data_IF_844495141344
#
_entry.id   IF_844495141344
#
_cell.length_a   1.000
_cell.length_b   1.000
_cell.length_c   1.000
_cell.angle_alpha   90.00
_cell.angle_beta   90.00
_cell.angle_gamma   90.00
#
_symmetry.space_group_name_H-M   'P 1'
#
loop_
_entity.id
_entity.type
_entity.pdbx_description
1 polymer ?
#
# COMPACT_ATOMS: atom_id res chain seq x y z
N UNK A 1 22.42 -18.58 -15.75
CA UNK A 1 21.87 -18.08 -14.71
C UNK A 1 21.62 -16.70 -14.95
N UNK A 2 19.70 -16.27 -14.83
CA UNK A 2 18.82 -15.60 -14.94
C UNK A 2 19.66 -14.82 -14.13
N UNK A 3 19.65 -13.35 -14.81
CA UNK A 3 19.68 -11.85 -13.86
C UNK A 3 19.00 -12.13 -12.50
N UNK A 4 19.30 -11.72 -11.17
CA UNK A 4 19.24 -11.64 -9.95
C UNK A 4 17.78 -10.60 -9.95
N UNK A 5 16.64 -11.29 -9.69
CA UNK A 5 15.86 -10.02 -9.66
C UNK A 5 16.21 -9.64 -7.94
N UNK A 6 16.11 -8.50 -7.85
CA UNK A 6 16.45 -7.57 -6.93
C UNK A 6 15.35 -6.42 -6.66
N UNK A 7 15.32 -6.19 -5.25
CA UNK A 7 14.31 -5.61 -4.50
C UNK A 7 14.84 -4.23 -4.85
N UNK A 8 14.23 -3.04 -4.04
CA UNK A 8 14.12 -1.34 -4.09
C UNK A 8 15.60 -1.48 -3.41
N UNK A 9 15.96 -2.36 -2.08
CA UNK A 9 16.87 -2.07 -1.26
C UNK A 9 18.27 -3.13 -2.08
N UNK A 10 18.32 -3.63 -2.71
CA UNK A 10 19.49 -3.87 -3.36
C UNK A 10 19.54 -5.55 -3.48
N UNK A 11 18.28 -5.94 -2.09
CA UNK A 11 18.28 -7.07 -1.94
C UNK A 11 17.40 -8.23 -3.15
N UNK A 12 18.32 -9.16 -3.27
CA UNK A 12 17.46 -10.16 -4.23
C UNK A 12 16.20 -10.47 -3.59
N UNK A 13 14.90 -10.68 -4.44
CA UNK A 13 13.79 -11.07 -4.09
C UNK A 13 13.85 -12.70 -3.61
N UNK A 14 12.77 -12.69 -2.57
CA UNK A 14 13.04 -13.85 -2.16
C UNK A 14 11.42 -14.58 -1.76
N UNK A 15 11.72 -16.10 -2.26
CA UNK A 15 10.15 -16.67 -2.28
C UNK A 15 10.02 -17.58 -0.69
N UNK A 16 9.40 -17.88 -0.18
CA UNK A 16 9.17 -19.02 0.90
C UNK A 16 8.26 -19.96 0.36
N UNK A 17 8.66 -20.94 -0.08
CA UNK A 17 8.18 -22.32 -0.76
C UNK A 17 8.18 -22.91 0.72
N UNK A 18 6.57 -23.27 1.14
CA UNK A 18 5.74 -24.36 2.38
C UNK A 18 5.32 -25.35 1.49
N UNK A 19 6.25 -26.39 1.85
CA UNK A 19 5.91 -28.14 1.25
C UNK A 19 4.97 -28.14 2.08
N UNK A 20 4.15 -29.31 1.90
CA UNK A 20 3.56 -30.19 2.68
C UNK A 20 3.25 -31.61 2.36
N UNK A 21 2.76 -32.25 3.27
CA UNK A 21 2.44 -34.08 3.25
C UNK A 21 2.10 -34.35 2.03
N UNK A 22 2.33 -34.42 0.97
CA UNK A 22 1.29 -34.96 -0.38
C UNK A 22 2.75 -35.64 -1.51
N UNK A 23 1.95 -36.26 -1.71
CA UNK A 23 2.77 -37.29 -3.10
C UNK A 23 3.87 -36.30 -3.90
N UNK A 24 2.68 -35.79 -4.34
CA UNK A 24 3.71 -34.24 -5.16
C UNK A 24 5.02 -33.43 -4.99
N UNK A 25 5.08 -33.61 -3.05
CA UNK A 25 5.53 -32.99 -2.81
C UNK A 25 7.33 -33.17 -3.38
N UNK A 26 7.64 -33.90 -3.74
CA UNK A 26 9.02 -34.00 -4.83
C UNK A 26 9.10 -32.76 -6.11
N UNK A 27 7.50 -32.91 -6.87
CA UNK A 27 7.64 -31.70 -7.46
C UNK A 27 7.77 -30.31 -6.99
N UNK A 28 8.10 -29.82 -5.60
CA UNK A 28 8.62 -28.88 -4.91
C UNK A 28 10.25 -28.54 -5.64
N UNK A 29 10.77 -29.43 -5.77
CA UNK A 29 12.30 -29.25 -5.97
C UNK A 29 12.24 -28.85 -7.31
N UNK A 30 11.50 -28.88 -8.14
CA UNK A 30 11.34 -28.84 -9.28
C UNK A 30 11.01 -27.35 -9.46
N UNK A 31 9.77 -26.64 -8.55
CA UNK A 31 9.42 -25.47 -8.46
C UNK A 31 10.33 -24.56 -8.00
N UNK A 32 11.10 -24.87 -6.77
CA UNK A 32 12.14 -24.46 -6.75
C UNK A 32 13.58 -23.87 -7.56
N UNK A 33 13.99 -25.14 -8.54
CA UNK A 33 14.90 -24.74 -9.54
C UNK A 33 14.08 -23.94 -10.25
N UNK A 34 13.32 -23.43 -11.13
CA UNK A 34 12.50 -22.67 -11.86
C UNK A 34 12.74 -21.29 -11.44
N UNK A 35 11.97 -20.78 -9.54
CA UNK A 35 11.93 -20.09 -9.24
C UNK A 35 13.83 -19.12 -9.06
N UNK A 36 14.49 -19.77 -9.08
CA UNK A 36 16.16 -20.00 -9.14
C UNK A 36 16.62 -19.75 -10.27
N UNK A 37 16.07 -20.24 -11.69
CA UNK A 37 16.47 -20.02 -12.64
C UNK A 37 15.69 -18.01 -12.81
N UNK A 38 14.77 -18.48 -12.48
CA UNK A 38 14.21 -16.66 -12.44
C UNK A 38 14.79 -15.59 -12.23
N UNK A 39 15.81 -16.15 -11.55
CA UNK A 39 17.17 -14.82 -10.36
C UNK A 39 16.51 -14.67 -8.90
N UNK A 40 15.07 -15.63 -8.63
CA UNK A 40 14.88 -15.18 -7.32
C UNK A 40 15.18 -16.45 -5.86
N UNK A 41 15.48 -15.83 -5.10
CA UNK A 41 16.15 -16.57 -3.46
C UNK A 41 14.95 -17.44 -2.65
N UNK A 42 15.38 -18.59 -3.20
CA UNK A 42 14.30 -19.57 -2.50
C UNK A 42 14.95 -19.94 -1.05
N UNK A 43 13.74 -19.88 0.42
CA UNK A 43 13.30 -20.40 1.05
C UNK A 43 12.72 -21.34 1.18
N UNK A 44 12.71 -22.47 1.99
CA UNK A 44 11.91 -23.44 2.25
C UNK A 44 11.89 -24.24 3.75
N UNK A 45 10.17 -24.15 3.85
CA UNK A 45 9.37 -24.72 5.02
C UNK A 45 8.69 -25.85 4.75
N UNK A 46 9.18 -27.22 5.72
CA UNK A 46 8.28 -28.00 5.52
C UNK A 46 7.39 -28.35 6.23
N UNK A 47 6.69 -28.91 6.32
CA UNK A 47 5.58 -29.33 7.18
C UNK A 47 6.03 -31.37 7.34
N UNK A 48 5.86 -31.66 9.30
CA UNK A 48 6.77 -32.97 9.48
C UNK A 48 6.02 -33.95 8.46
N UNK A 49 5.22 -34.15 8.03
CA UNK A 49 4.44 -34.94 6.99
C UNK A 49 5.23 -35.01 5.67
N UNK A 50 5.73 -33.94 4.91
CA UNK A 50 6.22 -33.21 4.20
C UNK A 50 7.39 -34.24 4.20
N UNK A 51 8.37 -34.00 5.05
CA UNK A 51 9.74 -34.41 5.30
C UNK A 51 9.48 -36.75 4.96
N UNK A 52 8.44 -37.09 5.09
CA UNK A 52 8.72 -38.52 4.83
C UNK A 52 8.39 -38.95 3.24
N UNK A 53 7.52 -37.79 2.65
CA UNK A 53 8.05 -37.77 0.94
C UNK A 53 9.25 -37.44 0.21
N UNK A 54 9.62 -35.88 0.94
CA UNK A 54 11.27 -35.78 0.16
C UNK A 54 12.54 -35.20 1.72
N UNK A 55 13.17 -35.29 1.26
CA UNK A 55 14.04 -35.23 2.73
C UNK A 55 14.12 -33.76 3.30
N UNK A 56 14.86 -33.13 4.01
CA UNK A 56 15.20 -31.44 3.73
C UNK A 56 16.67 -31.61 3.71
N UNK A 57 17.33 -32.26 3.41
CA UNK A 57 18.27 -31.85 2.77
C UNK A 57 18.74 -32.20 1.37
N UNK A 58 17.90 -32.71 0.97
CA UNK A 58 17.45 -32.20 -0.80
C UNK A 58 17.41 -30.31 -1.11
N UNK A 59 16.31 -30.01 -0.40
CA UNK A 59 15.89 -28.71 -0.16
C UNK A 59 17.19 -28.05 -0.45
N UNK A 60 17.75 -28.07 1.05
CA UNK A 60 19.00 -27.61 1.32
C UNK A 60 20.71 -27.74 0.15
N UNK A 61 20.00 -28.54 -0.38
CA UNK A 61 21.36 -28.85 -1.35
C UNK A 61 20.84 -28.34 -2.48
N UNK A 62 19.51 -28.14 -2.66
CA UNK A 62 19.27 -27.03 -4.19
C UNK A 62 19.08 -25.42 -3.71
N UNK A 63 18.87 -25.16 -2.27
CA UNK A 63 18.67 -23.39 -2.29
C UNK A 63 19.74 -23.04 -1.78
N UNK A 64 20.97 -23.87 -0.82
CA UNK A 64 22.35 -23.22 -0.11
C UNK A 64 22.02 -22.80 1.11
N UNK A 65 20.30 -22.50 1.34
CA UNK A 65 19.17 -22.45 2.83
C UNK A 65 19.73 -23.45 3.68
N UNK A 66 19.13 -22.92 4.62
CA UNK A 66 18.79 -23.89 5.59
C UNK A 66 16.91 -24.12 5.88
N UNK A 67 16.54 -25.12 5.73
CA UNK A 67 15.61 -25.81 5.50
C UNK A 67 14.48 -25.34 7.28
N UNK A 68 13.52 -25.36 7.33
CA UNK A 68 12.96 -25.80 8.76
C UNK A 68 11.85 -26.06 8.32
N UNK A 69 11.44 -27.02 9.61
CA UNK A 69 10.40 -27.70 9.44
C UNK A 69 10.06 -28.00 11.23
N UNK A 70 10.30 -28.01 12.43
CA UNK A 70 9.91 -27.65 13.44
C UNK A 70 9.76 -26.78 14.48
N UNK A 71 9.16 -26.20 14.99
CA UNK A 71 9.06 -24.96 15.59
C UNK A 71 10.09 -24.58 16.54
N UNK A 72 10.80 -25.29 17.32
CA UNK A 72 12.00 -24.90 18.23
C UNK A 72 13.00 -25.55 17.42
N UNK A 73 13.41 -26.00 16.04
CA UNK A 73 14.11 -25.98 15.62
C UNK A 73 15.70 -25.65 15.59
N UNK A 74 15.44 -24.03 15.53
CA UNK A 74 16.49 -23.13 15.03
C UNK A 74 16.98 -22.77 16.86
N UNK A 75 18.46 -22.75 17.25
CA UNK A 75 18.19 -22.22 18.45
C UNK A 75 18.62 -20.77 18.20
N UNK A 76 19.10 -20.42 16.92
CA UNK A 76 19.56 -18.96 17.14
C UNK A 76 18.74 -18.08 16.47
N UNK A 77 17.26 -18.47 15.94
CA UNK A 77 16.27 -17.72 15.79
C UNK A 77 14.81 -17.99 17.01
N UNK A 78 14.54 -17.72 17.96
CA UNK A 78 14.02 -18.55 19.01
C UNK A 78 12.48 -17.94 18.42
N UNK A 79 11.88 -17.21 17.54
CA UNK A 79 10.90 -16.40 17.31
C UNK A 79 10.64 -16.83 15.45
N UNK A 80 11.73 -17.49 15.04
CA UNK A 80 11.76 -18.58 13.62
C UNK A 80 10.53 -18.36 12.27
N UNK A 81 9.39 -18.35 13.06
CA UNK A 81 7.61 -18.20 12.68
C UNK A 81 7.67 -16.93 11.99
N UNK A 82 7.92 -15.85 13.01
CA UNK A 82 8.20 -14.62 12.16
C UNK A 82 9.13 -14.13 11.58
N UNK A 83 10.45 -14.24 11.59
CA UNK A 83 11.03 -14.20 10.49
C UNK A 83 11.06 -14.61 9.53
N UNK A 84 10.45 -15.98 9.19
CA UNK A 84 9.74 -16.78 8.09
C UNK A 84 8.64 -16.22 7.43
N UNK A 85 8.03 -15.17 7.99
CA UNK A 85 6.82 -15.09 7.86
C UNK A 85 6.83 -13.42 7.03
N UNK A 86 7.92 -13.12 7.68
CA UNK A 86 7.92 -11.52 7.39
C UNK A 86 9.31 -11.40 6.29
N UNK A 87 10.45 -11.94 6.41
CA UNK A 87 11.72 -11.92 4.90
C UNK A 87 11.31 -12.47 3.79
N UNK A 88 10.46 -13.29 3.34
CA UNK A 88 9.64 -13.31 1.93
C UNK A 88 9.09 -12.04 1.31
N UNK A 89 9.23 -12.44 -0.44
CA UNK A 89 7.89 -11.18 -0.60
C UNK A 89 6.90 -12.08 -1.03
N UNK A 90 6.79 -13.21 -1.12
CA UNK A 90 5.86 -14.39 -1.93
C UNK A 90 5.91 -15.39 -0.71
N UNK A 91 4.65 -15.58 -0.17
CA UNK A 91 4.81 -17.21 -0.13
C UNK A 91 3.78 -18.12 -1.01
N UNK A 92 4.54 -19.48 -1.47
CA UNK A 92 4.05 -20.46 -2.33
C UNK A 92 3.71 -21.40 -1.24
N UNK A 93 2.79 -22.00 -1.02
CA UNK A 93 2.23 -23.12 -0.43
C UNK A 93 2.19 -24.16 -1.79
N UNK A 94 2.79 -25.70 -1.99
CA UNK A 94 2.85 -26.05 -2.96
C UNK A 94 3.66 -27.31 -2.69
N UNK A 95 3.14 -28.59 -2.55
CA UNK A 95 1.71 -28.82 -2.62
C UNK A 95 0.98 -28.17 -1.48
N UNK A 96 -0.11 -28.04 -1.85
CA UNK A 96 -0.90 -27.51 -0.68
C UNK A 96 -2.24 -28.62 -0.63
N UNK A 97 -2.16 -29.21 0.69
CA UNK A 97 -3.27 -30.55 1.44
C UNK A 97 -4.26 -29.98 1.76
N UNK A 98 -5.44 -30.41 1.36
CA UNK A 98 -6.46 -30.13 2.22
C UNK A 98 -6.86 -30.07 3.90
N UNK A 99 -5.97 -30.52 4.27
CA UNK A 99 -5.36 -30.47 6.07
C UNK A 99 -4.75 -28.83 6.04
N UNK A 100 -3.64 -28.52 5.37
CA UNK A 100 -3.21 -27.16 5.34
C UNK A 100 -4.40 -26.32 5.20
N UNK A 101 -4.55 -25.87 3.97
CA UNK A 101 -5.49 -25.47 3.18
C UNK A 101 -7.26 -25.24 4.56
N UNK A 102 -7.33 -26.15 5.34
CA UNK A 102 -8.49 -25.73 6.51
C UNK A 102 -7.80 -25.49 7.78
N UNK A 103 -6.66 -25.64 7.98
CA UNK A 103 -5.84 -24.80 9.28
C UNK A 103 -5.67 -23.36 8.70
N UNK A 104 -5.12 -23.22 7.21
CA UNK A 104 -5.29 -22.04 7.41
C UNK A 104 -6.82 -21.04 7.07
N UNK A 105 -7.87 -21.87 6.47
CA UNK A 105 -9.01 -21.30 6.41
C UNK A 105 -9.57 -20.93 8.05
N UNK A 106 -9.17 -21.66 9.05
CA UNK A 106 -9.92 -21.44 10.46
C UNK A 106 -8.62 -21.26 10.86
N UNK A 107 -7.61 -20.67 11.17
CA UNK A 107 -6.34 -20.05 11.95
C UNK A 107 -5.91 -20.75 12.70
N UNK A 108 -5.63 -22.38 12.88
CA UNK A 108 -4.67 -23.25 13.39
C UNK A 108 -3.78 -23.14 12.87
N UNK A 109 -2.92 -22.86 14.07
CA UNK A 109 -1.55 -22.65 14.06
C UNK A 109 -0.97 -23.47 15.12
N UNK A 110 -0.73 -25.10 14.95
CA UNK A 110 -0.25 -26.19 15.48
C UNK A 110 0.95 -26.51 15.32
N UNK A 111 1.77 -25.95 14.17
CA UNK A 111 3.21 -26.53 13.85
C UNK A 111 3.87 -24.95 13.33
N UNK A 112 5.17 -25.18 12.52
CA UNK A 112 6.50 -23.87 12.22
C UNK A 112 5.32 -23.37 11.04
N UNK A 113 4.95 -24.33 10.11
CA UNK A 113 4.19 -24.22 8.63
C UNK A 113 2.86 -23.27 9.12
N UNK A 114 1.64 -23.63 9.64
CA UNK A 114 0.76 -23.23 10.24
C UNK A 114 0.77 -21.94 10.92
N UNK A 115 1.75 -21.78 11.83
CA UNK A 115 2.16 -20.31 12.32
C UNK A 115 2.45 -19.37 11.70
N UNK A 116 3.49 -19.92 10.78
CA UNK A 116 4.03 -18.94 9.72
C UNK A 116 3.40 -18.51 8.62
N UNK A 117 2.19 -19.32 8.05
CA UNK A 117 0.96 -18.89 7.30
C UNK A 117 0.04 -17.89 8.25
N UNK A 118 -0.01 -18.06 9.22
CA UNK A 118 -0.95 -16.87 10.29
C UNK A 118 -0.53 -15.81 10.43
N UNK A 119 0.99 -15.60 10.76
CA UNK A 119 2.05 -14.16 10.72
C UNK A 119 2.23 -13.73 9.71
N UNK A 120 1.93 -14.03 8.38
CA UNK A 120 2.38 -13.78 7.54
C UNK A 120 1.55 -12.80 7.01
N UNK A 121 2.18 -11.53 6.35
CA UNK A 121 1.08 -10.19 5.66
C UNK A 121 1.93 -10.55 4.33
N UNK A 122 2.10 -11.20 4.16
CA UNK A 122 3.02 -11.48 2.44
C UNK A 122 1.87 -12.21 1.62
N UNK A 123 1.81 -11.57 0.29
CA UNK A 123 0.78 -12.41 -0.92
C UNK A 123 0.89 -13.83 -0.88
N UNK A 124 0.31 -14.70 -0.32
CA UNK A 124 0.52 -16.05 -0.79
C UNK A 124 -0.51 -16.85 -1.99
N UNK A 125 0.41 -18.05 -2.90
CA UNK A 125 0.30 -18.55 -3.85
C UNK A 125 -0.40 -19.89 -3.15
N UNK A 126 -1.18 -20.75 -3.16
CA UNK A 126 -1.70 -21.91 -2.72
C UNK A 126 -1.60 -22.95 -3.97
N UNK A 127 -1.07 -24.13 -4.57
CA UNK A 127 -1.15 -25.12 -5.32
C UNK A 127 -1.77 -26.42 -4.77
N UNK A 128 -3.17 -26.32 -4.97
CA UNK A 128 -3.50 -27.66 -4.04
C UNK A 128 -3.36 -29.08 -4.75
N UNK A 129 -3.23 -30.05 -3.95
CA UNK A 129 -2.69 -31.41 -3.97
C UNK A 129 -3.26 -32.51 -3.25
N UNK A 130 -4.78 -33.34 -4.00
CA UNK A 130 -5.36 -34.39 -2.87
C UNK A 130 -5.68 -35.23 -3.86
N UNK A 131 -6.80 -35.75 -3.69
CA UNK A 131 -7.41 -37.15 -3.92
C UNK A 131 -8.69 -36.73 -4.64
N UNK A 132 -9.40 -36.84 -6.07
CA UNK A 132 -10.43 -36.06 -6.21
C UNK A 132 -11.65 -35.75 -5.38
N UNK A 133 -12.03 -37.06 -4.68
CA UNK A 133 -13.28 -36.77 -3.75
C UNK A 133 -12.87 -35.62 -1.72
N UNK A 134 -11.28 -35.90 -1.42
CA UNK A 134 -10.80 -34.91 -1.11
C UNK A 134 -10.99 -33.30 -1.55
N UNK A 135 -10.97 -32.73 -3.21
CA UNK A 135 -10.97 -31.67 -3.42
C UNK A 135 -12.64 -31.27 -3.95
N UNK A 136 -13.40 -32.15 -4.42
CA UNK A 136 -14.57 -32.19 -4.17
C UNK A 136 -15.44 -32.34 -3.24
N UNK A 137 -14.98 -32.55 -1.89
CA UNK A 137 -15.48 -32.42 -0.62
C UNK A 137 -16.29 -30.95 -0.67
N UNK A 138 -17.60 -30.94 0.15
CA UNK A 138 -18.16 -29.39 0.02
C UNK A 138 -17.26 -28.70 1.45
N UNK A 139 -16.23 -29.24 2.37
CA UNK A 139 -15.64 -28.60 3.59
C UNK A 139 -14.08 -28.14 2.79
N UNK A 140 -13.78 -28.74 1.58
CA UNK A 140 -12.37 -28.58 1.14
C UNK A 140 -12.70 -27.05 -0.05
N UNK A 141 -14.36 -26.87 -0.58
CA UNK A 141 -14.77 -26.33 -1.01
C UNK A 141 -14.80 -25.17 -0.54
N UNK A 142 -15.33 -24.99 0.32
CA UNK A 142 -15.82 -23.88 1.74
C UNK A 142 -14.40 -23.57 2.69
N UNK A 143 -13.57 -24.06 2.41
CA UNK A 143 -11.95 -23.43 3.04
C UNK A 143 -11.08 -23.25 1.64
N UNK A 144 -11.47 -23.29 0.75
CA UNK A 144 -10.92 -22.58 -0.59
C UNK A 144 -11.47 -21.50 -1.06
N UNK A 145 -12.82 -21.35 -1.16
CA UNK A 145 -13.58 -20.15 -0.99
C UNK A 145 -13.52 -18.89 0.00
N UNK A 146 -12.85 -19.63 1.06
CA UNK A 146 -12.34 -18.56 2.52
C UNK A 146 -11.16 -18.01 2.11
N UNK A 147 -9.88 -18.73 1.50
CA UNK A 147 -8.83 -18.84 1.83
C UNK A 147 -8.81 -17.57 -0.14
N UNK A 148 -9.81 -17.67 -0.71
CA UNK A 148 -10.20 -17.11 -1.79
C UNK A 148 -10.59 -15.43 -1.43
N UNK A 149 -11.22 -15.45 -0.23
CA UNK A 149 -12.12 -14.35 -0.11
C UNK A 149 -10.99 -13.47 0.56
N UNK A 150 -9.87 -14.25 1.68
CA UNK A 150 -8.70 -13.49 1.91
C UNK A 150 -7.83 -13.08 0.74
N UNK A 151 -8.01 -13.07 -0.58
CA UNK A 151 -6.89 -13.12 -0.86
C UNK A 151 -5.73 -13.59 -1.42
N UNK A 152 -5.82 -14.76 -0.81
CA UNK A 152 -4.66 -15.94 -1.59
C UNK A 152 -5.19 -16.27 -3.46
N UNK A 153 -4.34 -16.37 -3.60
CA UNK A 153 -3.66 -16.77 -5.22
C UNK A 153 -4.06 -18.05 -5.37
N UNK A 154 -4.91 -18.71 -5.93
CA UNK A 154 -5.21 -19.79 -6.21
C UNK A 154 -4.93 -20.53 -7.82
N UNK A 155 -3.37 -21.64 -7.61
CA UNK A 155 -3.20 -22.24 -9.17
C UNK A 155 -4.13 -23.80 -9.14
N UNK A 156 -5.17 -23.42 -9.38
CA UNK A 156 -6.37 -24.66 -9.62
C UNK A 156 -5.23 -25.95 -9.79
N UNK A 157 -6.43 -27.11 -9.53
CA UNK A 157 -5.36 -28.24 -9.43
C UNK A 157 -5.80 -28.85 -11.10
N UNK A 158 -4.71 -29.39 -11.58
CA UNK A 158 -4.97 -30.15 -13.12
C UNK A 158 -6.15 -31.24 -12.68
N UNK A 159 -6.73 -31.58 -14.29
CA UNK A 159 -7.74 -32.98 -14.00
C UNK A 159 -6.22 -34.00 -14.66
N UNK A 160 -6.62 -34.78 -14.58
CA UNK A 160 -5.77 -36.26 -15.07
C UNK A 160 -5.79 -37.83 -13.76
N UNK A 161 -4.36 -37.97 -14.23
CA UNK A 161 -4.83 -39.77 -13.93
C UNK A 161 -3.87 -39.44 -12.55
N UNK A 162 -4.35 -39.74 -11.23
CA UNK A 162 -3.73 -39.34 -9.90
C UNK A 162 -2.97 -40.96 -9.60
N UNK A 163 -2.42 -40.09 -8.35
CA UNK A 163 -0.95 -41.52 -7.88
C UNK A 163 -1.80 -43.07 -7.52
N UNK A 164 -3.04 -42.73 -7.09
CA UNK A 164 -4.04 -43.81 -6.74
C UNK A 164 -4.76 -44.47 -7.67
N UNK A 165 -4.55 -44.19 -9.20
CA UNK A 165 -4.95 -44.42 -10.08
C UNK A 165 -6.60 -43.83 -10.73
N UNK A 166 -7.31 -43.38 -10.07
CA UNK A 166 -8.17 -42.22 -10.43
C UNK A 166 -7.89 -41.64 -11.79
N UNK A 167 -9.10 -40.73 -12.40
CA UNK A 167 -9.03 -40.03 -13.38
C UNK A 167 -10.03 -38.90 -12.89
N UNK A 168 -9.41 -37.58 -12.48
CA UNK A 168 -10.41 -36.67 -12.09
C UNK A 168 -9.50 -35.30 -11.46
N UNK A 169 -10.36 -34.38 -11.17
CA UNK A 169 -9.63 -33.50 -10.33
C UNK A 169 -8.87 -33.68 -9.19
N UNK A 170 -7.98 -33.07 -8.85
CA UNK A 170 -7.18 -32.79 -7.91
C UNK A 170 -5.51 -32.66 -7.83
N UNK A 171 -5.48 -33.13 -9.16
CA UNK A 171 -3.92 -33.23 -9.76
C UNK A 171 -3.04 -31.97 -9.33
N UNK A 172 -2.10 -31.89 -8.79
CA UNK A 172 -1.28 -30.35 -8.49
C UNK A 172 -1.16 -30.17 -10.06
N UNK A 173 -1.17 -28.75 -10.20
CA UNK A 173 -0.62 -28.24 -11.31
C UNK A 173 0.35 -28.19 -12.11
N UNK A 174 0.92 -28.13 -12.84
CA UNK A 174 2.04 -28.58 -13.93
C UNK A 174 3.10 -27.47 -12.73
N UNK A 175 4.76 -27.53 -13.01
CA UNK A 175 5.85 -27.22 -12.37
C UNK A 175 5.56 -25.51 -12.79
N UNK A 176 5.45 -25.53 -14.42
CA UNK A 176 6.09 -24.38 -14.92
C UNK A 176 4.59 -23.55 -14.17
N UNK A 177 3.20 -23.39 -14.67
CA UNK A 177 2.22 -22.88 -14.74
C UNK A 177 2.12 -22.18 -12.75
N UNK A 178 2.67 -23.02 -11.59
CA UNK A 178 2.95 -22.47 -10.16
C UNK A 178 4.39 -21.82 -10.35
N UNK A 179 5.51 -22.04 -10.78
CA UNK A 179 6.04 -21.17 -10.98
C UNK A 179 6.23 -19.84 -11.75
N UNK A 180 5.32 -20.20 -12.77
CA UNK A 180 4.81 -18.81 -13.21
C UNK A 180 4.20 -17.25 -12.80
N UNK A 181 3.12 -18.37 -11.90
CA UNK A 181 2.05 -17.59 -11.46
C UNK A 181 2.49 -17.16 -10.07
N UNK A 182 3.14 -17.50 -9.43
CA UNK A 182 4.16 -17.34 -8.25
C UNK A 182 4.97 -15.99 -9.00
N UNK A 183 5.72 -16.04 -9.69
CA UNK A 183 6.71 -15.33 -10.79
C UNK A 183 5.69 -13.70 -10.70
N UNK A 184 4.60 -13.66 -11.21
CA UNK A 184 3.19 -13.02 -11.47
C UNK A 184 3.17 -12.10 -10.27
N UNK A 185 3.31 -12.86 -9.07
CA UNK A 185 2.68 -12.38 -7.73
C UNK A 185 3.90 -11.83 -7.25
N UNK A 186 4.89 -12.05 -7.40
CA UNK A 186 6.13 -11.63 -6.74
C UNK A 186 6.30 -10.37 -7.58
N UNK A 187 6.18 -9.90 -8.62
CA UNK A 187 6.82 -8.89 -9.81
C UNK A 187 5.71 -7.69 -9.27
N UNK A 188 4.38 -7.92 -8.70
CA UNK A 188 3.69 -7.21 -8.26
C UNK A 188 3.75 -6.76 -6.56
N UNK A 189 4.52 -8.05 -6.06
CA UNK A 189 5.03 -7.86 -4.89
C UNK A 189 6.15 -6.92 -4.45
N UNK A 190 6.92 -7.26 -5.44
CA UNK A 190 8.23 -6.25 -4.85
C UNK A 190 8.27 -5.16 -6.09
N UNK A 191 8.26 -4.32 -5.84
CA UNK A 191 8.38 -3.34 -6.37
C UNK A 191 9.95 -3.55 -7.48
N UNK A 192 10.03 -3.45 -8.37
CA UNK A 192 10.61 -3.43 -9.49
C UNK A 192 11.65 -2.53 -9.37
N UNK A 193 13.24 -3.21 -8.85
CA UNK A 193 14.11 -2.25 -8.45
C UNK A 193 15.12 -1.63 -9.91
N UNK A 194 15.80 0.07 -9.16
CA UNK A 194 16.24 1.19 -10.16
C UNK A 194 15.10 1.42 -11.38
N UNK A 195 13.95 1.03 -11.97
CA UNK A 195 13.62 1.61 -12.99
C UNK A 195 11.80 2.27 -12.05
N UNK A 196 11.52 1.50 -10.77
CA UNK A 196 10.85 1.75 -10.37
C UNK A 196 10.84 2.15 -8.57
N UNK A 197 11.97 2.83 -8.40
CA UNK A 197 12.32 3.59 -7.00
C UNK A 197 11.59 4.95 -7.81
N UNK A 198 10.73 5.61 -6.81
CA UNK A 198 9.76 6.93 -7.31
C UNK A 198 10.83 8.07 -7.11
N UNK A 199 11.54 7.65 -6.56
CA UNK A 199 13.16 8.68 -6.13
C UNK A 199 14.30 8.56 -7.43
N UNK A 200 14.26 7.48 -8.06
CA UNK A 200 14.88 7.66 -8.89
C UNK A 200 15.15 8.64 -9.83
N UNK A 201 15.93 9.46 -10.02
CA UNK A 201 16.15 10.43 -11.33
C UNK A 201 15.45 11.65 -11.01
N UNK A 202 14.88 11.67 -9.22
CA UNK A 202 14.10 12.57 -8.68
C UNK A 202 15.01 13.53 -7.53
N UNK A 203 16.20 12.43 -7.28
CA UNK A 203 17.13 13.04 -6.32
C UNK A 203 17.73 14.61 -6.83
N UNK A 204 17.71 15.05 -5.63
CA UNK A 204 18.21 16.38 -6.08
C UNK A 204 17.33 17.86 -6.67
N UNK A 205 16.33 17.29 -7.54
CA UNK A 205 15.43 18.44 -8.28
C UNK A 205 14.68 19.19 -7.54
N UNK A 206 14.16 19.19 -6.59
CA UNK A 206 13.94 20.28 -5.45
C UNK A 206 15.39 20.44 -4.62
N UNK A 207 16.62 20.28 -4.58
CA UNK A 207 17.88 20.81 -3.94
C UNK A 207 17.68 22.03 -3.52
N UNK A 208 18.02 22.21 -2.34
CA UNK A 208 17.93 23.52 -1.55
C UNK A 208 16.56 24.44 -1.74
N UNK A 209 15.26 24.16 -2.39
CA UNK A 209 13.91 24.69 -2.28
C UNK A 209 13.47 24.55 -1.20
N UNK A 210 12.14 25.78 -0.68
CA UNK A 210 11.57 25.50 0.37
C UNK A 210 10.18 25.06 0.27
N UNK A 211 10.12 24.24 0.72
CA UNK A 211 8.37 23.32 0.08
C UNK A 211 7.28 23.55 1.49
N UNK A 212 6.71 24.19 0.85
CA UNK A 212 5.48 23.85 2.60
C UNK A 212 3.83 23.29 1.66
N UNK A 213 3.87 22.39 2.79
CA UNK A 213 2.84 21.49 2.26
C UNK A 213 1.80 21.63 3.33
N UNK A 214 0.19 21.17 2.84
CA UNK A 214 -0.66 21.41 3.91
C UNK A 214 -1.25 19.91 3.90
N UNK A 215 -1.94 19.52 5.30
CA UNK A 215 -2.28 18.12 4.61
C UNK A 215 -3.35 17.53 5.71
N UNK A 216 -4.28 16.57 5.86
CA UNK A 216 -5.40 16.50 7.20
C UNK A 216 -6.56 17.17 6.63
N UNK A 217 -7.51 16.92 7.32
CA UNK A 217 -8.73 17.70 7.33
C UNK A 217 -8.87 19.00 8.60
N UNK A 218 -8.75 20.24 8.19
CA UNK A 218 -9.81 21.08 9.44
C UNK A 218 -10.59 20.45 10.28
N UNK A 219 -10.65 21.15 11.60
CA UNK A 219 -11.73 20.85 12.19
C UNK A 219 -12.77 22.13 12.73
N UNK A 220 -13.42 22.51 12.18
CA UNK A 220 -14.33 23.97 12.90
C UNK A 220 -15.18 23.61 14.32
N UNK A 221 -14.62 24.07 15.24
CA UNK A 221 -15.32 24.00 16.62
C UNK A 221 -16.97 24.61 16.80
N UNK A 222 -17.97 23.71 16.95
CA UNK A 222 -19.42 24.28 17.60
C UNK A 222 -18.90 23.97 18.78
N UNK A 223 -18.94 23.16 19.60
CA UNK A 223 -18.05 23.35 21.16
C UNK A 223 -17.03 22.93 21.52
N UNK A 224 -16.58 22.29 22.64
CA UNK A 224 -15.06 21.61 22.94
C UNK A 224 -15.19 19.90 22.90
N UNK A 225 -16.56 19.69 22.35
CA UNK A 225 -17.24 18.31 21.77
C UNK A 225 -16.97 17.63 20.38
N UNK A 226 -17.75 18.91 19.75
CA UNK A 226 -18.84 18.53 18.40
C UNK A 226 -17.51 19.68 17.33
N UNK A 227 -17.67 19.75 16.26
CA UNK A 227 -17.02 20.36 14.94
C UNK A 227 -17.34 19.83 13.78
N UNK A 228 -17.32 20.59 13.06
CA UNK A 228 -17.48 20.53 11.25
C UNK A 228 -16.40 20.05 10.79
N UNK A 229 -16.40 19.15 9.98
CA UNK A 229 -15.09 18.99 8.95
C UNK A 229 -14.96 17.70 8.18
N UNK A 230 -14.15 18.21 7.00
CA UNK A 230 -14.04 17.38 6.10
C UNK A 230 -13.32 16.12 6.12
N UNK A 231 -13.79 14.70 5.47
CA UNK A 231 -13.34 13.30 5.96
C UNK A 231 -11.89 13.56 4.90
N UNK A 232 -10.91 13.37 5.68
CA UNK A 232 -9.45 13.52 5.18
C UNK A 232 -8.78 12.48 6.12
N UNK A 233 -7.57 11.88 5.56
CA UNK A 233 -6.87 10.98 6.05
C UNK A 233 -5.30 11.72 6.32
N UNK A 234 -5.27 12.71 5.78
CA UNK A 234 -3.83 13.41 5.52
C UNK A 234 -2.65 12.63 4.42
N UNK A 235 -2.94 11.29 4.47
CA UNK A 235 -1.82 10.06 3.94
C UNK A 235 -1.43 10.89 2.40
N UNK A 236 -2.13 12.00 1.42
CA UNK A 236 -1.22 12.39 0.27
C UNK A 236 -0.86 13.54 0.79
N UNK A 237 -0.82 14.40 1.48
CA UNK A 237 -0.17 15.80 2.02
C UNK A 237 1.28 14.99 2.46
N UNK A 238 1.37 14.02 3.85
CA UNK A 238 2.55 13.27 4.18
C UNK A 238 3.53 12.50 3.10
N UNK A 239 2.71 12.05 1.62
CA UNK A 239 3.37 11.54 0.90
C UNK A 239 4.43 12.33 0.19
N UNK A 240 3.57 13.31 0.09
CA UNK A 240 4.44 14.65 -0.92
C UNK A 240 5.11 15.59 0.12
N UNK A 241 4.77 15.42 1.34
CA UNK A 241 5.97 16.08 2.26
C UNK A 241 7.39 15.06 2.63
N UNK A 242 7.58 14.22 2.21
CA UNK A 242 8.38 12.70 2.33
C UNK A 242 8.87 12.96 1.28
N UNK A 243 8.28 13.10 0.14
CA UNK A 243 8.89 12.67 -1.59
C UNK A 243 9.94 14.06 -1.67
N UNK A 244 9.08 15.13 -1.54
CA UNK A 244 9.93 16.48 -1.36
C UNK A 244 11.45 16.46 -0.56
N UNK A 245 10.70 16.06 0.64
CA UNK A 245 12.23 16.27 1.50
C UNK A 245 13.49 14.66 0.60
N UNK A 246 13.06 13.93 0.39
CA UNK A 246 13.71 12.87 -0.54
C UNK A 246 14.49 13.64 -1.83
N UNK A 247 13.67 14.26 -2.51
CA UNK A 247 13.79 15.50 -3.43
C UNK A 247 15.06 16.23 -3.33
N UNK A 248 15.50 16.60 -1.79
CA UNK A 248 16.35 17.46 -1.41
C UNK A 248 15.78 18.97 -1.33
N UNK A 249 14.23 19.11 -0.40
CA UNK A 249 14.12 20.34 -0.39
C UNK A 249 14.02 20.27 1.30
N UNK A 250 14.00 21.67 1.83
CA UNK A 250 13.61 21.65 3.49
C UNK A 250 12.00 21.77 2.75
N UNK A 251 11.68 21.18 4.04
CA UNK A 251 9.98 20.87 4.10
C UNK A 251 9.53 21.28 5.52
N UNK A 252 8.31 22.14 5.25
CA UNK A 252 7.02 22.41 6.18
C UNK A 252 6.29 21.88 6.00
N UNK A 253 5.62 21.10 6.89
CA UNK A 253 3.96 20.35 6.94
C UNK A 253 3.08 20.86 8.11
N UNK A 254 2.42 21.75 7.60
CA UNK A 254 0.86 22.30 8.00
C UNK A 254 0.11 21.04 8.44
N UNK A 255 0.10 20.69 9.49
CA UNK A 255 -0.71 19.53 9.19
C UNK A 255 -2.24 19.63 10.64
N UNK A 256 -3.36 19.38 9.92
CA UNK A 256 -4.89 19.11 10.50
C UNK A 256 -4.80 17.70 11.22
N UNK A 257 -5.56 17.89 12.23
CA UNK A 257 -5.64 16.38 13.23
C UNK A 257 -5.47 15.07 12.25
N UNK A 258 -4.51 14.69 12.58
CA UNK A 258 -4.19 13.49 12.18
C UNK A 258 -3.49 12.15 13.47
N UNK A 259 -3.73 11.14 12.79
CA UNK A 259 -2.25 9.79 13.41
C UNK A 259 -1.48 9.52 13.05
N UNK A 260 -0.87 10.49 11.52
CA UNK A 260 0.06 9.93 11.41
C UNK A 260 1.77 10.26 11.56
N UNK A 261 2.54 9.42 11.82
CA UNK A 261 3.78 9.81 11.97
C UNK A 261 4.39 11.12 10.68
N UNK A 262 5.32 12.11 11.92
CA UNK A 262 5.56 12.72 10.95
C UNK A 262 6.83 12.33 10.25
N UNK A 263 6.83 12.40 8.58
CA UNK A 263 7.83 12.01 8.23
C UNK A 263 9.29 12.29 8.23
N UNK A 264 10.64 11.63 8.76
CA UNK A 264 11.93 11.72 9.03
C UNK A 264 12.53 13.33 8.24
N UNK A 265 13.03 14.28 8.45
CA UNK A 265 13.46 15.33 8.49
C UNK A 265 12.48 16.08 8.05
N UNK A 266 11.46 16.45 7.93
CA UNK A 266 10.51 17.65 7.66
C UNK A 266 9.61 18.18 9.46
N UNK A 267 9.86 19.08 9.25
CA UNK A 267 9.04 20.17 9.82
C UNK A 267 7.74 19.86 9.71
N UNK A 268 7.14 19.44 11.05
CA UNK A 268 5.72 19.86 11.21
C UNK A 268 5.44 20.95 12.39
N UNK A 269 4.13 21.33 11.67
CA UNK A 269 3.52 22.56 12.10
C UNK A 269 1.88 21.84 12.55
N UNK A 270 1.51 21.41 13.88
CA UNK A 270 -0.12 21.35 14.30
C UNK A 270 -1.41 22.23 14.32
N UNK A 271 -1.97 22.38 13.15
CA UNK A 271 -2.91 23.55 13.27
C UNK A 271 -4.50 22.60 13.76
N UNK A 272 -5.74 23.33 14.14
CA UNK A 272 -7.10 22.42 14.02
C UNK A 272 -8.27 23.25 13.03
N UNK A 273 -7.88 24.57 12.88
CA UNK A 273 -9.09 25.09 12.32
C UNK A 273 -8.56 25.48 10.75
N UNK A 274 -9.21 25.75 9.82
CA UNK A 274 -9.13 26.39 8.67
C UNK A 274 -8.16 27.63 9.40
N UNK A 275 -8.55 28.69 9.83
CA UNK A 275 -7.62 30.09 10.05
C UNK A 275 -6.96 29.39 11.12
N UNK A 276 -6.40 29.00 11.91
CA UNK A 276 -4.97 27.92 12.11
C UNK A 276 -4.21 28.07 11.23
N UNK A 277 -4.61 26.83 10.46
CA UNK A 277 -4.43 26.64 9.10
C UNK A 277 -3.47 27.87 7.47
N UNK A 278 -4.35 28.77 7.71
CA UNK A 278 -4.34 29.84 6.64
C UNK A 278 -3.30 30.43 7.39
N UNK A 279 -3.15 31.34 8.80
CA UNK A 279 -1.78 31.88 9.28
C UNK A 279 -0.74 30.77 9.36
N UNK A 280 -0.76 29.70 9.58
CA UNK A 280 0.15 29.06 9.41
C UNK A 280 1.38 28.79 8.03
N UNK A 281 0.33 28.57 7.52
CA UNK A 281 0.81 28.39 6.02
C UNK A 281 0.92 30.17 5.71
N UNK A 282 0.51 31.14 6.08
CA UNK A 282 0.65 32.54 5.87
C UNK A 282 2.35 32.92 5.88
N UNK A 283 2.56 32.69 7.45
CA UNK A 283 3.55 32.75 8.05
C UNK A 283 5.23 32.19 7.36
N UNK A 284 4.63 30.88 6.37
CA UNK A 284 5.54 29.74 5.95
C UNK A 284 5.91 30.73 4.54
N UNK A 285 4.54 30.64 4.00
CA UNK A 285 4.58 31.35 2.51
C UNK A 285 5.66 32.46 1.76
N UNK A 286 5.90 33.39 2.81
CA UNK A 286 7.16 34.66 1.98
C UNK A 286 8.54 33.76 2.18
N UNK A 287 8.42 32.85 2.07
CA UNK A 287 10.15 32.21 2.39
C UNK A 287 10.05 31.21 1.41
N UNK A 288 8.58 30.53 1.25
CA UNK A 288 8.54 29.41 0.42
C UNK A 288 9.07 29.73 -1.28
N UNK A 289 9.81 28.21 -1.86
CA UNK A 289 9.65 28.39 -3.70
C UNK A 289 8.21 27.72 -3.92
N UNK A 290 7.69 26.57 -3.07
CA UNK A 290 7.02 25.95 -3.82
C UNK A 290 5.59 26.06 -2.41
N UNK A 291 4.33 25.90 -2.50
CA UNK A 291 3.13 25.67 -1.73
C UNK A 291 2.57 24.43 -2.52
N UNK A 292 2.12 23.52 -1.99
CA UNK A 292 1.11 22.13 -1.89
C UNK A 292 0.06 22.06 -0.67
N UNK A 293 -0.86 22.70 -1.79
CA UNK A 293 -2.30 22.78 -0.76
C UNK A 293 -3.24 21.44 -1.09
N UNK A 294 -2.62 19.94 -0.18
CA UNK A 294 -3.14 19.03 -0.12
C UNK A 294 -4.02 18.83 0.79
N UNK A 295 -4.09 19.67 1.89
CA UNK A 295 -5.37 19.64 2.68
C UNK A 295 -7.07 19.64 2.51
N UNK A 296 -7.26 19.21 3.40
CA UNK A 296 -9.18 18.83 3.11
C UNK A 296 -9.38 19.81 3.81
N UNK A 297 -9.21 21.20 3.85
CA UNK A 297 -9.93 22.68 4.20
C UNK A 297 -11.41 22.51 4.62
N UNK A 298 -11.91 22.70 5.88
CA UNK A 298 -13.29 23.39 5.72
C UNK A 298 -14.22 24.32 5.27
N UNK A 299 -14.57 24.77 3.95
CA UNK A 299 -15.19 25.55 3.52
C UNK A 299 -16.15 26.69 4.34
N UNK A 300 -16.72 26.47 5.55
CA UNK A 300 -17.41 26.75 6.48
C UNK A 300 -16.54 26.32 7.43
N UNK A 301 -17.09 28.14 8.98
CA UNK A 301 -16.76 27.86 10.00
C UNK A 301 -18.21 27.68 10.90
N UNK A 302 -18.75 27.43 12.14
CA UNK A 302 -19.61 28.41 12.83
C UNK A 302 -19.03 29.49 13.33
N UNK A 303 -20.66 31.07 12.78
CA UNK A 303 -20.18 32.14 13.41
C UNK A 303 -19.87 32.24 14.73
N UNK A 304 -20.52 31.06 15.74
CA UNK A 304 -20.35 31.52 16.98
C UNK A 304 -19.90 30.08 17.51
N UNK A 305 -18.92 29.81 18.68
CA UNK A 305 -18.36 28.51 19.00
C UNK A 305 -18.77 29.11 20.56
N UNK A 306 -19.60 28.14 21.08
CA UNK A 306 -19.76 27.61 22.38
C UNK A 306 -18.76 27.27 23.65
N UNK A 307 -18.20 27.87 24.65
CA UNK A 307 -17.16 27.72 25.27
C UNK A 307 -17.39 26.42 26.50
N UNK A 308 -18.51 25.51 26.36
CA UNK A 308 -19.07 24.68 26.83
C UNK A 308 -20.06 23.60 25.90
N UNK A 309 -19.93 22.45 26.26
CA UNK A 309 -20.48 21.56 25.58
C UNK A 309 -22.29 22.36 25.92
N UNK A 310 -22.93 22.46 24.63
CA UNK A 310 -24.34 22.52 24.50
C UNK A 310 -25.08 21.38 24.84
N UNK A 311 -26.16 21.59 25.96
CA UNK A 311 -26.66 20.61 26.55
C UNK A 311 -28.46 20.64 25.75
N UNK A 312 -29.00 19.51 25.12
CA UNK A 312 -30.47 19.26 24.57
C UNK A 312 -30.84 19.84 25.40
N UNK A 313 -31.13 20.01 26.59
CA UNK A 313 -32.00 20.18 27.58
C UNK A 313 -32.53 22.39 27.93
N UNK A 314 -31.22 22.62 27.73
CA UNK A 314 -31.26 23.97 27.60
C UNK A 314 -31.11 24.91 26.46
N UNK A 315 -30.35 24.22 25.51
CA UNK A 315 -30.07 24.79 24.24
C UNK A 315 -30.11 24.21 23.30
N UNK A 316 -30.71 24.57 22.27
CA UNK A 316 -31.02 23.76 21.46
C UNK A 316 -30.73 23.90 19.92
N UNK A 317 -29.65 22.75 19.55
CA UNK A 317 -29.50 22.98 18.25
C UNK A 317 -29.79 22.69 17.17
N UNK A 318 -30.76 23.13 16.69
CA UNK A 318 -31.50 23.17 15.43
C UNK A 318 -31.16 23.97 14.39
N UNK A 319 -29.92 24.77 14.18
CA UNK A 319 -29.52 25.19 13.92
C UNK A 319 -28.25 25.37 13.74
N UNK A 320 -27.18 25.58 12.37
CA UNK A 320 -25.91 26.49 13.27
C UNK A 320 -25.51 27.45 12.40
N UNK A 321 -25.65 28.50 12.44
CA UNK A 321 -25.41 29.66 11.33
C UNK A 321 -23.38 29.54 11.39
N UNK A 322 -23.70 29.56 9.98
CA UNK A 322 -22.07 29.28 9.31
C UNK A 322 -21.92 30.57 8.53
N UNK A 323 -20.95 30.69 8.36
CA UNK A 323 -20.13 31.52 7.86
C UNK A 323 -18.68 31.27 6.53
N UNK A 324 -18.47 31.83 5.68
CA UNK A 324 -17.26 30.84 4.74
C UNK A 324 -15.84 30.80 5.54
N UNK A 325 -14.89 30.42 5.06
CA UNK A 325 -13.87 30.39 5.64
C UNK A 325 -12.32 30.93 4.87
N UNK A 326 -11.51 31.14 5.21
CA UNK A 326 -10.43 31.78 4.37
C UNK A 326 -10.21 30.67 3.48
N UNK A 327 -10.13 31.36 2.09
CA UNK A 327 -9.71 30.26 0.96
C UNK A 327 -7.80 30.78 0.92
N UNK A 328 -7.56 29.43 1.32
CA UNK A 328 -6.12 28.88 2.02
C UNK A 328 -5.18 29.62 0.43
N UNK A 329 -6.12 28.89 -0.61
CA UNK A 329 -5.18 28.38 -1.89
C UNK A 329 -5.59 29.78 -3.17
N UNK A 330 -6.54 30.16 -3.25
CA UNK A 330 -6.88 31.41 -3.65
C UNK A 330 -5.84 32.73 -2.98
N UNK A 331 -6.11 32.89 -1.78
CA UNK A 331 -5.01 33.69 -0.62
C UNK A 331 -3.95 33.91 -1.37
N UNK A 332 -2.86 32.57 -1.58
CA UNK A 332 -1.16 33.03 -1.60
C UNK A 332 -1.08 32.62 -3.09
N UNK A 333 -2.18 32.23 -4.17
CA UNK A 333 -1.99 32.21 -5.48
C UNK A 333 -2.28 33.74 -5.76
N UNK A 334 -3.15 34.31 -5.36
CA UNK A 334 -2.88 36.07 -5.85
C UNK A 334 -1.86 37.07 -5.15
N UNK A 335 -0.86 36.35 -4.63
CA UNK A 335 0.24 36.81 -4.33
C UNK A 335 1.78 35.72 -4.42
N UNK A 336 1.04 34.66 -5.25
CA UNK A 336 2.29 34.15 -5.79
C UNK A 336 4.07 34.35 -6.29
N UNK A 337 4.22 36.01 -6.84
CA UNK A 337 5.51 35.85 -7.49
C UNK A 337 5.47 34.79 -8.21
N UNK A 338 7.01 34.48 -8.22
CA UNK A 338 7.61 33.75 -8.59
C UNK A 338 7.36 32.14 -8.07
N UNK A 339 6.74 31.97 -7.15
CA UNK A 339 6.71 30.83 -6.48
C UNK A 339 5.41 29.54 -7.68
N UNK A 340 5.88 29.02 -6.64
CA UNK A 340 4.59 27.68 -7.71
C UNK A 340 3.66 27.11 -6.60
N UNK A 341 2.33 27.25 -7.25
CA UNK A 341 1.26 27.08 -6.28
C UNK A 341 0.56 26.09 -6.91
N UNK A 342 0.50 24.91 -5.68
CA UNK A 342 -0.48 23.69 -6.55
C UNK A 342 -1.61 23.42 -5.42
N UNK A 343 -2.76 23.06 -5.81
CA UNK A 343 -3.94 22.91 -5.34
C UNK A 343 -4.61 21.24 -5.57
N UNK A 344 -5.43 20.95 -4.46
CA UNK A 344 -5.91 19.62 -4.93
C UNK A 344 -7.47 19.89 -4.84
N UNK A 345 -7.85 18.92 -5.90
CA UNK A 345 -9.32 18.90 -6.10
C UNK A 345 -9.79 17.58 -5.72
N UNK A 346 -11.33 17.12 -5.03
CA UNK A 346 -11.62 15.45 -4.38
C UNK A 346 -13.06 16.15 -5.32
N UNK A 347 -13.18 15.44 -6.42
CA UNK A 347 -14.41 15.53 -7.00
C UNK A 347 -15.29 14.14 -7.23
N UNK A 348 -16.44 14.06 -7.84
CA UNK A 348 -17.22 12.87 -7.84
C UNK A 348 -17.85 12.66 -9.63
N UNK A 349 -17.83 13.89 -10.31
CA UNK A 349 -18.14 13.98 -11.82
C UNK A 349 -17.42 15.12 -12.54
N UNK A 350 -17.68 14.78 -13.66
CA UNK A 350 -16.98 15.91 -14.46
C UNK A 350 -15.64 16.57 -13.87
N UNK A 351 -15.23 15.63 -13.49
CA UNK A 351 -13.72 15.74 -12.75
C UNK A 351 -12.76 16.85 -13.98
N UNK A 352 -12.66 16.70 -14.73
CA UNK A 352 -11.36 17.71 -15.75
C UNK A 352 -12.45 19.32 -15.90
N UNK A 353 -13.67 18.99 -16.27
CA UNK A 353 -13.92 20.55 -16.11
C UNK A 353 -13.82 21.57 -14.95
N UNK A 354 -14.54 20.79 -13.43
CA UNK A 354 -14.45 21.36 -12.31
C UNK A 354 -13.09 21.63 -11.84
N UNK A 355 -11.58 20.49 -12.23
CA UNK A 355 -10.67 21.48 -11.63
C UNK A 355 -10.08 22.08 -12.54
N UNK A 356 -10.35 22.35 -13.76
CA UNK A 356 -9.33 23.24 -15.18
C UNK A 356 -10.54 24.96 -14.18
N UNK A 357 -11.77 24.92 -14.14
CA UNK A 357 -12.56 26.17 -13.65
C UNK A 357 -11.56 26.47 -12.38
N UNK A 358 -11.57 25.63 -11.28
CA UNK A 358 -10.43 25.49 -10.21
C UNK A 358 -9.31 26.51 -10.19
N UNK A 359 -8.61 26.10 -11.23
CA UNK A 359 -7.68 26.20 -11.69
C UNK A 359 -7.60 28.05 -12.29
N UNK A 360 -8.58 28.11 -12.76
CA UNK A 360 -8.81 29.62 -13.63
C UNK A 360 -9.14 30.09 -12.51
N UNK A 361 -10.25 30.06 -11.26
CA UNK A 361 -10.57 31.08 -10.47
C UNK A 361 -9.79 31.13 -9.54
N UNK A 362 -8.79 30.63 -8.54
CA UNK A 362 -7.93 30.34 -7.81
C UNK A 362 -6.22 30.70 -8.31
N UNK A 363 -6.28 30.96 -9.43
CA UNK A 363 -4.85 31.46 -10.21
C UNK A 363 -3.92 30.86 -9.79
N UNK A 364 -3.94 29.82 -9.10
CA UNK A 364 -2.68 28.40 -8.93
C UNK A 364 -1.96 27.83 -10.30
N UNK A 365 -1.29 27.62 -10.43
CA UNK A 365 -0.39 27.12 -11.68
C UNK A 365 -0.70 25.46 -11.91
N UNK A 366 -1.43 24.66 -11.20
CA UNK A 366 -1.73 23.47 -11.35
C UNK A 366 -2.45 22.77 -10.75
N UNK A 367 -3.60 22.11 -10.92
CA UNK A 367 -4.35 20.69 -10.04
C UNK A 367 -4.31 19.67 -10.21
N UNK A 368 -4.00 19.32 -8.39
CA UNK A 368 -4.19 17.59 -8.41
C UNK A 368 -5.89 17.30 -8.42
N UNK A 369 -6.55 16.83 -9.55
CA UNK A 369 -7.52 16.16 -9.55
C UNK A 369 -8.15 14.58 -8.82
N UNK A 370 -8.64 14.50 -7.94
CA UNK A 370 -8.76 13.03 -7.57
C UNK A 370 -10.04 12.55 -7.80
N UNK A 371 -10.19 11.95 -8.66
CA UNK A 371 -11.86 10.98 -8.28
C UNK A 371 -12.46 10.40 -6.93
N UNK A 372 -12.93 10.79 -6.37
CA UNK A 372 -13.53 10.22 -4.83
C UNK A 372 -14.23 9.01 -5.00
N UNK A 373 -15.33 8.88 -5.89
CA UNK A 373 -16.04 7.84 -6.13
C UNK A 373 -15.81 6.66 -6.40
N UNK A 374 -14.21 6.54 -6.41
CA UNK A 374 -13.94 5.12 -7.20
C UNK A 374 -13.43 4.20 -5.86
N UNK A 375 -14.21 3.16 -5.69
CA UNK A 375 -13.22 2.37 -4.52
C UNK A 375 -11.29 2.19 -4.20
N UNK A 376 -10.72 2.56 -5.17
CA UNK A 376 -9.35 2.37 -5.52
C UNK A 376 -8.50 4.14 -5.29
N UNK A 377 -9.41 4.57 -4.97
CA UNK A 377 -9.11 6.56 -5.04
C UNK A 377 -10.22 7.05 -3.95
N UNK A 378 -10.43 6.32 -3.10
CA UNK A 378 -10.82 7.02 -1.68
C UNK A 378 -9.79 7.35 -0.90
N UNK A 379 -10.24 8.57 0.18
CA UNK A 379 -9.31 9.30 1.35
C UNK A 379 -8.44 8.33 1.68
N UNK A 380 -9.57 6.77 1.90
CA UNK A 380 -8.41 6.07 3.45
C UNK A 380 -7.50 5.20 2.33
N UNK A 381 -7.53 5.42 1.25
CA UNK A 381 -6.64 4.12 0.38
C UNK A 381 -5.24 4.52 -0.06
N UNK A 382 -4.64 3.49 -0.19
CA UNK A 382 -2.91 4.00 -0.30
C UNK A 382 -2.79 3.91 -1.42
N UNK A 383 -4.14 3.85 -2.53
CA UNK A 383 -3.46 3.64 -4.42
C UNK A 383 -4.45 5.17 -4.50
N UNK A 384 -3.98 5.79 -5.56
CA UNK A 384 -4.65 6.83 -5.86
C UNK A 384 -4.72 6.72 -7.55
N UNK A 385 -5.42 7.45 -8.45
CA UNK A 385 -5.37 7.81 -9.55
C UNK A 385 -5.80 9.25 -10.02
N UNK A 386 -4.78 9.67 -10.17
CA UNK A 386 -4.86 11.83 -10.03
C UNK A 386 -4.81 12.13 -11.61
N UNK A 387 -5.00 13.20 -11.62
CA UNK A 387 -5.23 14.08 -13.47
C UNK A 387 -4.50 15.11 -13.01
N UNK A 388 -3.30 15.33 -13.49
CA UNK A 388 -2.69 16.41 -13.50
C UNK A 388 -2.85 17.61 -14.59
N UNK A 389 -3.61 18.95 -13.62
CA UNK A 389 -3.77 19.76 -14.86
C UNK A 389 -3.52 21.33 -14.56
N UNK A 390 -3.06 21.81 -15.57
CA UNK A 390 -2.54 23.36 -15.88
C UNK A 390 -3.34 23.71 -16.97
N UNK A 391 -2.44 25.21 -17.18
CA UNK A 391 -3.04 26.03 -18.02
C UNK A 391 -2.70 25.22 -19.83
N UNK A 392 -1.97 24.88 -19.70
CA UNK A 392 -1.44 23.99 -21.11
C UNK A 392 -2.44 22.35 -21.24
N UNK A 393 -2.95 22.18 -20.38
CA UNK A 393 -4.23 21.01 -20.13
C UNK A 393 -3.85 20.30 -19.59
N UNK A 394 -4.77 19.25 -19.39
CA UNK A 394 -5.04 18.16 -18.74
C UNK A 394 -4.23 16.33 -19.22
N UNK A 395 -3.62 15.90 -18.00
CA UNK A 395 -3.06 14.66 -17.98
C UNK A 395 -3.27 13.27 -17.25
N UNK A 396 -3.68 12.51 -17.42
CA UNK A 396 -4.12 11.11 -16.20
C UNK A 396 -2.54 10.43 -16.25
N UNK A 397 -2.55 10.24 -14.74
CA UNK A 397 -1.32 9.51 -14.17
C UNK A 397 -2.05 7.94 -14.06
N UNK A 398 -1.33 6.68 -14.18
CA UNK A 398 -2.00 5.63 -13.83
C UNK A 398 -2.16 5.50 -12.37
N UNK A 399 -3.19 4.54 -11.87
CA UNK A 399 -3.38 3.87 -10.96
C UNK A 399 -2.15 3.94 -10.21
N UNK A 400 -1.55 4.09 -9.23
CA UNK A 400 -0.01 4.00 -8.35
C UNK A 400 -0.11 4.51 -7.00
N UNK A 401 0.63 3.73 -6.24
CA UNK A 401 0.82 4.16 -4.70
C UNK A 401 0.96 5.77 -4.28
N UNK A 402 0.30 5.81 -3.26
CA UNK A 402 0.21 7.71 -3.06
C UNK A 402 1.94 8.11 -3.15
N UNK A 403 2.67 7.57 -2.35
CA UNK A 403 3.87 7.65 -2.45
C UNK A 403 4.51 8.24 -3.80
N UNK A 404 4.05 7.08 -5.32
CA UNK A 404 5.03 7.25 -6.42
C UNK A 404 3.73 8.24 -6.99
N UNK A 405 2.57 8.31 -6.73
CA UNK A 405 2.23 9.46 -7.10
C UNK A 405 2.76 10.88 -6.98
N UNK A 406 2.80 11.05 -5.30
CA UNK A 406 3.77 12.41 -4.88
C UNK A 406 5.05 12.66 -5.51
N UNK A 407 5.86 11.82 -6.09
CA UNK A 407 7.17 11.72 -6.91
C UNK A 407 6.41 12.31 -8.30
N UNK A 408 5.63 11.61 -8.97
CA UNK A 408 5.38 12.05 -10.17
C UNK A 408 5.00 13.18 -10.23
N UNK A 409 3.72 13.94 -9.09
CA UNK A 409 3.53 15.30 -9.15
C UNK A 409 4.89 16.24 -8.53
N UNK A 410 5.71 16.12 -8.18
CA UNK A 410 6.63 16.54 -7.37
C UNK A 410 7.71 16.74 -8.73
N UNK A 411 8.03 15.46 -9.60
CA UNK A 411 8.67 16.06 -10.67
C UNK A 411 7.66 17.02 -11.42
N UNK A 412 6.71 17.34 -12.34
CA UNK A 412 6.29 18.52 -12.92
C UNK A 412 6.00 19.36 -12.12
N UNK A 413 6.06 19.38 -11.16
CA UNK A 413 6.01 20.92 -9.71
C UNK A 413 7.59 21.33 -10.54
N UNK A 414 8.68 20.34 -10.46
CA UNK A 414 9.73 20.68 -10.72
C UNK A 414 10.63 21.44 -12.20
N UNK A 415 9.48 21.01 -13.20
CA UNK A 415 9.13 21.45 -14.37
C UNK A 415 9.07 23.06 -14.79
N UNK A 416 8.44 23.57 -13.57
CA UNK A 416 6.98 24.37 -13.49
C UNK A 416 7.85 25.32 -12.99
N UNK A 417 9.10 25.21 -12.15
CA UNK A 417 9.81 26.14 -11.51
C UNK A 417 10.95 26.53 -12.33
N UNK A 418 10.56 27.53 -13.02
CA UNK A 418 12.21 28.20 -13.71
C UNK A 418 13.01 28.97 -13.66
#
# INVERSE_FOLDING_TARGET
>A
MGAALLRSDGRQACVLVCVTGCIAAYKSCEIVRLLQKAGVRVKVLMSEHATHFVGPTTFRALTHETVAVGLFDDPQDPIHHISLAQEPDVVLVAPATANVMAKMAHGIADDLLSTTLLATNRPIVIAPAMNTGMWEAAATQENLSTLIARGCEIVRPACGRLACGDVGSGKLATVEEIAQRTLEVLERAVPKGAESDPAHGCAGLLQGKYVVVTAGGTQEAIDPVRYIGNRSSGKFGYAIASAAHAMGARVVLVSGPTNLPCPDGVRRIDVVSADDMFQAVDAAFDGADILVCAAAVADYTPVRKADHKLKKSNERLDCIELVETRDILASMSARKGDRVVVGFAAETDNLIEYASSKLASKGCDAIVANDVSRHDSTFGSDTDKVTWITADGAEELPCMQKNEAAFEILRRVALLYR
#
